data_IF_745971289733
#
_entry.id   IF_745971289733
#
_cell.length_a   1.000
_cell.length_b   1.000
_cell.length_c   1.000
_cell.angle_alpha   90.00
_cell.angle_beta   90.00
_cell.angle_gamma   90.00
#
_symmetry.space_group_name_H-M   'P 1'
#
loop_
_entity.id
_entity.type
_entity.pdbx_description
1 polymer ?
#
# COMPACT_ATOMS: atom_id res chain seq x y z
N UNK A 1 -40.21 -39.16 -60.68
CA UNK A 1 -38.92 -39.99 -61.35
C UNK A 1 -38.17 -39.38 -60.86
N UNK A 2 -37.07 -39.80 -59.88
CA UNK A 2 -35.28 -39.23 -60.30
C UNK A 2 -35.09 -37.81 -60.15
N UNK A 3 -34.56 -37.41 -58.98
CA UNK A 3 -33.23 -37.37 -58.92
C UNK A 3 -32.33 -36.51 -59.80
N UNK A 4 -31.91 -35.66 -59.04
CA UNK A 4 -29.92 -35.70 -58.43
C UNK A 4 -29.62 -34.32 -57.64
N UNK A 5 -29.07 -34.56 -56.49
CA UNK A 5 -28.07 -33.82 -55.96
C UNK A 5 -27.19 -33.23 -56.77
N UNK A 6 -26.94 -32.28 -56.38
CA UNK A 6 -25.60 -31.30 -56.41
C UNK A 6 -24.99 -30.15 -55.13
N UNK A 7 -24.44 -30.98 -54.19
CA UNK A 7 -23.17 -30.22 -52.98
C UNK A 7 -22.71 -29.54 -54.20
N UNK A 8 -22.50 -28.33 -53.64
CA UNK A 8 -20.98 -26.94 -54.00
C UNK A 8 -20.98 -26.42 -52.39
N UNK A 9 -19.30 -27.08 -52.67
CA UNK A 9 -18.29 -26.25 -51.43
C UNK A 9 -18.27 -25.01 -51.54
N UNK A 10 -17.91 -24.38 -50.48
CA UNK A 10 -16.40 -23.37 -50.18
C UNK A 10 -16.34 -22.20 -50.32
N UNK A 11 -16.37 -20.76 -50.08
CA UNK A 11 -15.57 -20.35 -49.99
C UNK A 11 -15.82 -19.03 -49.00
N UNK A 12 -15.51 -19.16 -47.24
CA UNK A 12 -15.53 -18.48 -46.40
C UNK A 12 -14.02 -17.37 -46.75
N UNK A 13 -14.34 -16.55 -47.00
CA UNK A 13 -12.89 -15.51 -47.03
C UNK A 13 -12.83 -14.83 -45.69
N UNK A 14 -12.03 -15.33 -44.81
CA UNK A 14 -11.83 -14.20 -43.35
C UNK A 14 -11.03 -13.12 -43.96
N UNK A 15 -12.06 -12.32 -44.21
CA UNK A 15 -11.39 -10.63 -44.28
C UNK A 15 -10.74 -10.50 -42.71
N UNK A 16 -9.00 -10.80 -42.52
CA UNK A 16 -8.47 -10.57 -41.29
C UNK A 16 -8.25 -9.02 -41.01
N UNK A 17 -9.37 -8.29 -40.53
CA UNK A 17 -9.16 -7.27 -40.06
C UNK A 17 -8.31 -7.41 -38.93
N UNK A 18 -7.34 -6.62 -39.23
CA UNK A 18 -6.11 -5.80 -38.40
C UNK A 18 -6.54 -5.60 -37.48
N UNK A 19 -6.62 -5.70 -36.16
CA UNK A 19 -6.27 -4.60 -35.44
C UNK A 19 -5.42 -4.19 -35.25
N UNK A 20 -5.33 -2.51 -35.94
CA UNK A 20 -4.04 -1.88 -35.55
C UNK A 20 -4.27 -0.94 -34.22
N UNK A 21 -3.42 -1.98 -33.15
CA UNK A 21 -3.78 -1.10 -31.51
C UNK A 21 -2.59 0.14 -31.96
N UNK A 22 -3.41 1.71 -31.67
CA UNK A 22 -3.13 2.58 -32.00
C UNK A 22 -1.42 2.83 -30.95
N UNK A 23 -0.29 3.04 -31.68
CA UNK A 23 0.74 3.52 -30.88
C UNK A 23 0.35 4.78 -30.08
N UNK A 24 0.75 4.33 -28.61
CA UNK A 24 0.52 5.65 -27.91
C UNK A 24 1.46 6.94 -28.39
N UNK A 25 0.75 7.60 -28.60
CA UNK A 25 1.75 8.88 -29.35
C UNK A 25 2.26 9.46 -27.53
N UNK A 26 3.76 9.03 -27.67
CA UNK A 26 4.91 10.51 -26.76
C UNK A 26 4.36 11.52 -26.91
N UNK A 27 3.61 12.13 -26.10
CA UNK A 27 3.59 13.99 -26.30
C UNK A 27 4.90 14.54 -25.84
N UNK A 28 6.07 15.12 -26.66
CA UNK A 28 7.06 15.83 -26.30
C UNK A 28 6.77 17.30 -26.83
N UNK A 29 7.02 18.20 -25.57
CA UNK A 29 6.44 19.92 -25.73
C UNK A 29 7.35 20.63 -24.97
N UNK A 30 7.32 21.79 -24.92
CA UNK A 30 7.55 22.92 -24.22
C UNK A 30 6.42 23.31 -23.31
N UNK A 31 6.92 23.27 -22.04
CA UNK A 31 6.02 23.62 -20.84
C UNK A 31 5.84 25.03 -20.13
N UNK A 32 5.12 25.88 -19.95
CA UNK A 32 5.50 26.89 -19.01
C UNK A 32 5.14 26.27 -17.49
N UNK A 33 6.27 25.87 -16.19
CA UNK A 33 5.73 25.31 -15.36
C UNK A 33 5.02 26.89 -14.46
N UNK A 34 3.86 26.35 -13.81
CA UNK A 34 3.13 26.98 -13.25
C UNK A 34 3.40 27.17 -11.77
N UNK A 35 3.60 25.98 -11.05
CA UNK A 35 3.62 26.04 -9.51
C UNK A 35 4.19 24.50 -9.39
N UNK A 36 4.92 23.94 -8.55
CA UNK A 36 5.18 22.84 -7.47
C UNK A 36 4.54 22.02 -6.80
N UNK A 37 3.60 21.11 -6.86
CA UNK A 37 2.68 20.64 -5.68
C UNK A 37 3.42 20.02 -5.22
N UNK A 38 4.39 19.07 -4.86
CA UNK A 38 4.90 18.29 -3.81
C UNK A 38 6.69 17.70 -4.86
N UNK A 39 7.34 16.73 -4.00
CA UNK A 39 8.40 17.02 -4.44
C UNK A 39 8.72 16.24 -5.76
N UNK A 40 7.52 15.76 -6.37
CA UNK A 40 7.64 14.94 -7.96
C UNK A 40 6.71 15.28 -9.15
N UNK A 41 5.55 16.01 -8.24
CA UNK A 41 4.22 16.53 -9.30
C UNK A 41 4.56 18.33 -9.21
N UNK A 42 4.19 18.43 -10.13
CA UNK A 42 4.16 19.83 -10.64
C UNK A 42 2.67 20.30 -11.50
N UNK A 43 2.66 21.39 -11.96
CA UNK A 43 1.57 21.97 -13.09
C UNK A 43 2.61 22.98 -13.95
N UNK A 44 1.87 22.80 -15.29
CA UNK A 44 2.36 23.69 -16.07
C UNK A 44 1.48 23.72 -17.26
N UNK A 45 2.26 25.02 -18.09
CA UNK A 45 0.96 25.03 -19.32
C UNK A 45 2.10 24.57 -20.27
N UNK A 46 0.88 23.58 -21.15
CA UNK A 46 1.30 22.51 -21.92
C UNK A 46 0.32 22.88 -23.62
N UNK A 47 0.78 23.67 -24.27
CA UNK A 47 -0.29 23.92 -25.26
C UNK A 47 -1.27 24.89 -25.09
N UNK A 48 -1.19 25.48 -24.14
CA UNK A 48 -2.28 26.97 -23.89
C UNK A 48 -2.76 25.91 -22.96
N UNK A 49 -2.87 24.90 -22.57
CA UNK A 49 -3.92 24.47 -21.20
C UNK A 49 -3.06 23.91 -20.17
N UNK A 50 -3.94 24.07 -18.32
CA UNK A 50 -3.02 23.81 -17.55
C UNK A 50 -2.86 22.03 -17.79
N UNK A 51 -1.75 21.45 -17.13
CA UNK A 51 -1.53 20.88 -17.22
C UNK A 51 -0.74 19.52 -15.98
N UNK A 52 -1.54 18.79 -15.30
CA UNK A 52 -0.43 18.15 -14.16
C UNK A 52 0.34 17.28 -14.54
N UNK A 53 1.62 17.26 -14.15
CA UNK A 53 2.73 16.44 -14.45
C UNK A 53 3.23 15.83 -13.46
N UNK A 54 3.91 14.44 -13.12
CA UNK A 54 4.74 13.61 -12.39
C UNK A 54 5.90 13.47 -13.16
N UNK A 55 6.76 13.35 -12.40
CA UNK A 55 8.50 12.56 -12.97
C UNK A 55 8.16 11.50 -13.06
N UNK A 56 8.74 10.99 -13.60
CA UNK A 56 8.74 9.52 -14.42
C UNK A 56 10.08 8.82 -13.83
N UNK A 57 9.88 7.80 -13.19
CA UNK A 57 10.89 6.58 -12.42
C UNK A 57 10.89 7.17 -11.44
N UNK A 58 10.78 8.25 -10.73
CA UNK A 58 11.47 8.99 -9.54
C UNK A 58 9.95 8.64 -8.30
N UNK A 59 10.03 8.49 -7.13
CA UNK A 59 9.13 8.60 -6.15
C UNK A 59 9.58 9.97 -5.15
N UNK A 60 8.72 10.91 -4.85
CA UNK A 60 8.97 11.54 -3.61
C UNK A 60 8.93 11.17 -2.41
N UNK A 61 9.37 11.64 -1.31
CA UNK A 61 8.40 11.58 -0.11
C UNK A 61 7.51 12.37 0.25
N UNK A 62 6.42 11.90 1.13
CA UNK A 62 5.05 12.94 0.58
C UNK A 62 5.47 13.76 1.96
N UNK A 63 4.88 14.90 1.48
CA UNK A 63 4.52 16.16 2.03
C UNK A 63 3.93 16.06 3.59
N UNK A 64 3.76 14.77 4.12
CA UNK A 64 3.32 14.40 5.41
C UNK A 64 4.39 13.46 6.27
N UNK A 65 5.40 12.86 5.49
CA UNK A 65 6.17 12.21 5.42
C UNK A 65 7.78 12.69 6.32
N UNK A 66 7.55 13.43 7.43
CA UNK A 66 8.06 14.60 7.73
C UNK A 66 8.62 15.75 7.59
N UNK A 67 10.06 15.94 7.85
CA UNK A 67 11.03 17.13 6.80
C UNK A 67 11.27 16.89 5.41
N UNK A 68 11.71 15.47 5.10
CA UNK A 68 11.81 14.78 3.92
C UNK A 68 11.05 15.45 2.59
N UNK A 69 9.75 15.38 3.12
CA UNK A 69 8.76 16.15 1.63
C UNK A 69 9.08 16.91 1.53
N UNK A 70 8.70 18.03 2.86
CA UNK A 70 9.09 19.14 2.07
C UNK A 70 10.11 19.53 1.57
N UNK A 71 11.36 19.10 2.16
CA UNK A 71 13.13 19.23 1.42
C UNK A 71 12.66 18.92 -0.41
N UNK A 72 11.73 18.00 -0.22
CA UNK A 72 11.67 17.69 -1.98
C UNK A 72 11.10 18.52 -2.79
N UNK A 73 10.17 18.80 -2.18
CA UNK A 73 9.11 20.05 -2.99
C UNK A 73 9.89 21.13 -3.17
N UNK A 74 10.79 21.89 -2.07
CA UNK A 74 12.02 22.83 -2.36
C UNK A 74 12.87 22.31 -3.50
N UNK A 75 13.24 21.52 -3.19
CA UNK A 75 14.20 21.16 -4.38
C UNK A 75 14.07 21.32 -5.87
N UNK A 76 12.42 20.59 -5.84
CA UNK A 76 11.98 20.78 -7.19
C UNK A 76 11.83 21.96 -7.40
N UNK A 77 11.04 22.73 -6.52
CA UNK A 77 10.82 23.88 -6.57
C UNK A 77 12.13 24.64 -7.41
N UNK A 78 13.38 24.73 -6.99
CA UNK A 78 14.44 25.28 -7.37
C UNK A 78 14.64 24.80 -8.65
N UNK A 79 14.73 24.00 -9.44
CA UNK A 79 15.09 23.00 -10.59
C UNK A 79 13.93 23.47 -11.36
N UNK A 80 12.34 23.75 -10.80
CA UNK A 80 11.43 24.28 -11.59
C UNK A 80 10.83 25.38 -11.35
N UNK A 81 11.51 26.64 -11.51
CA UNK A 81 10.59 27.57 -10.68
C UNK A 81 9.68 28.59 -11.10
N UNK A 82 8.40 29.07 -11.04
CA UNK A 82 7.56 29.22 -11.69
C UNK A 82 7.81 30.60 -12.32
N UNK A 83 7.35 30.04 -13.74
CA UNK A 83 7.62 31.07 -15.08
C UNK A 83 8.17 30.48 -15.63
N UNK A 84 9.42 29.42 -15.35
CA UNK A 84 10.21 28.68 -15.96
C UNK A 84 9.75 27.93 -17.73
N UNK A 85 10.28 27.77 -18.66
CA UNK A 85 10.07 26.79 -19.50
C UNK A 85 11.00 25.76 -19.51
N UNK A 86 10.64 24.51 -19.62
CA UNK A 86 10.78 23.57 -19.61
C UNK A 86 10.71 22.40 -20.68
N UNK A 87 11.15 21.46 -21.39
CA UNK A 87 10.78 20.30 -22.20
C UNK A 87 10.19 19.31 -21.30
N UNK A 88 8.80 18.64 -21.62
CA UNK A 88 8.50 17.64 -21.04
C UNK A 88 8.33 16.35 -22.31
N UNK A 89 8.79 15.27 -21.74
CA UNK A 89 9.16 14.01 -22.36
C UNK A 89 8.09 13.19 -22.02
N UNK A 90 6.60 12.95 -22.27
CA UNK A 90 5.68 12.58 -21.74
C UNK A 90 5.76 11.07 -21.92
N UNK A 91 5.96 10.08 -21.68
CA UNK A 91 5.89 8.94 -21.24
C UNK A 91 4.42 8.60 -21.56
N UNK A 92 3.41 8.30 -20.73
CA UNK A 92 2.56 7.85 -20.16
C UNK A 92 1.37 9.15 -19.77
N UNK A 93 0.14 8.90 -20.13
CA UNK A 93 -0.80 9.77 -19.47
C UNK A 93 -1.62 8.79 -18.78
N UNK A 94 -2.21 8.65 -17.27
CA UNK A 94 -2.91 7.85 -16.44
C UNK A 94 -4.39 8.36 -17.15
N UNK A 95 -5.59 7.53 -16.51
CA UNK A 95 -7.01 8.06 -16.97
C UNK A 95 -7.34 8.99 -16.09
N UNK A 96 -6.64 9.52 -15.39
CA UNK A 96 -6.81 10.76 -14.50
C UNK A 96 -6.32 12.29 -15.49
N UNK A 97 -6.16 12.13 -16.13
CA UNK A 97 -5.02 13.17 -16.91
C UNK A 97 -3.68 13.26 -16.15
N UNK A 98 -3.23 12.79 -15.75
CA UNK A 98 -1.77 13.27 -14.89
C UNK A 98 -0.75 12.51 -16.24
N UNK A 99 0.91 13.70 -16.19
CA UNK A 99 1.02 13.30 -17.50
C UNK A 99 2.64 12.92 -16.66
N UNK A 100 3.01 11.31 -16.97
CA UNK A 100 4.15 11.10 -16.59
C UNK A 100 5.11 11.05 -17.26
N UNK A 101 6.17 11.87 -17.10
CA UNK A 101 7.30 12.50 -17.68
C UNK A 101 8.18 12.36 -17.44
N UNK A 102 9.51 12.69 -18.69
CA UNK A 102 11.08 12.87 -18.35
C UNK A 102 11.27 14.51 -18.52
N UNK A 103 11.63 15.30 -17.76
CA UNK A 103 11.37 16.69 -17.60
C UNK A 103 12.63 17.37 -17.56
N UNK A 104 12.70 18.14 -18.45
CA UNK A 104 14.27 19.30 -18.99
C UNK A 104 14.16 20.12 -18.53
N UNK A 105 15.38 20.69 -17.71
CA UNK A 105 15.41 22.33 -17.76
C UNK A 105 16.94 22.95 -18.34
N UNK A 106 16.98 24.03 -18.43
CA UNK A 106 18.11 24.57 -18.88
C UNK A 106 19.93 23.49 -18.35
N UNK A 107 19.99 23.23 -17.21
CA UNK A 107 20.88 21.81 -16.82
C UNK A 107 20.63 20.63 -17.03
N UNK A 108 19.45 20.56 -17.28
CA UNK A 108 19.52 18.68 -17.68
C UNK A 108 18.35 18.31 -17.61
N UNK A 109 18.23 16.75 -17.41
CA UNK A 109 17.33 15.41 -16.91
C UNK A 109 16.79 16.08 -15.26
N UNK A 110 15.34 17.30 -14.73
CA UNK A 110 15.34 16.89 -13.37
C UNK A 110 15.09 16.18 -12.83
N UNK A 111 14.40 14.96 -13.07
CA UNK A 111 14.31 13.67 -12.98
C UNK A 111 15.14 12.86 -11.92
N UNK A 112 16.21 13.00 -12.85
CA UNK A 112 17.67 12.37 -12.34
C UNK A 112 18.61 13.40 -11.46
N UNK A 113 18.19 14.59 -11.55
CA UNK A 113 19.09 15.35 -10.38
C UNK A 113 18.25 15.16 -9.27
N UNK A 114 16.82 15.21 -9.22
CA UNK A 114 16.12 14.88 -7.91
C UNK A 114 17.16 13.84 -6.99
N UNK A 115 17.25 12.70 -7.93
CA UNK A 115 18.10 11.68 -7.61
C UNK A 115 19.03 11.61 -7.15
N UNK A 116 20.05 12.60 -7.87
CA UNK A 116 21.79 13.22 -7.22
C UNK A 116 21.50 13.84 -5.50
N UNK A 117 20.83 14.70 -5.55
CA UNK A 117 20.39 15.17 -4.28
C UNK A 117 19.56 14.71 -3.33
N UNK A 118 19.55 13.05 -3.68
CA UNK A 118 18.79 12.60 -2.82
C UNK A 118 17.38 13.25 -2.22
N UNK A 119 17.04 14.03 -3.24
CA UNK A 119 15.48 14.65 -2.84
C UNK A 119 14.32 13.75 -3.44
N UNK A 120 14.58 12.24 -4.24
CA UNK A 120 13.57 11.58 -4.25
C UNK A 120 14.54 9.91 -4.55
N UNK A 121 13.33 9.07 -4.52
CA UNK A 121 13.72 7.51 -4.40
C UNK A 121 13.88 7.03 -5.79
N UNK A 122 14.13 6.01 -6.38
CA UNK A 122 14.07 5.50 -7.75
C UNK A 122 12.88 4.67 -7.46
N UNK A 123 11.63 4.67 -8.47
CA UNK A 123 10.77 4.26 -8.66
C UNK A 123 10.90 3.00 -9.74
N UNK A 124 10.75 1.95 -9.18
CA UNK A 124 11.42 0.50 -10.60
C UNK A 124 10.26 -0.25 -11.08
N UNK A 125 9.05 0.18 -10.38
CA UNK A 125 8.30 -0.71 -10.71
C UNK A 125 7.86 -0.16 -12.78
N UNK A 126 8.29 0.47 -13.29
CA UNK A 126 8.23 1.17 -14.46
C UNK A 126 9.43 1.33 -14.96
N UNK A 127 10.91 0.79 -14.37
CA UNK A 127 11.78 1.34 -14.75
C UNK A 127 12.40 0.16 -15.59
N UNK A 128 12.55 0.04 -17.20
CA UNK A 128 12.64 -0.62 -17.99
C UNK A 128 14.28 -0.01 -19.12
N UNK A 129 14.52 -1.34 -19.52
CA UNK A 129 15.60 -0.67 -20.81
C UNK A 129 16.34 0.59 -20.49
N UNK A 130 16.73 1.19 -21.14
CA UNK A 130 18.43 1.77 -21.48
C UNK A 130 18.54 2.77 -20.19
N UNK A 131 17.16 3.37 -19.44
CA UNK A 131 16.81 4.12 -18.28
C UNK A 131 17.37 3.80 -17.20
N UNK A 132 17.23 1.97 -17.13
CA UNK A 132 17.43 1.37 -15.94
C UNK A 132 18.74 1.87 -14.95
N UNK A 133 19.73 1.91 -15.67
CA UNK A 133 21.57 1.85 -15.22
C UNK A 133 21.22 3.10 -14.95
N UNK A 134 21.10 4.42 -15.87
CA UNK A 134 21.59 6.08 -14.82
C UNK A 134 20.87 6.26 -13.67
N UNK A 135 19.62 5.67 -13.89
CA UNK A 135 18.58 6.17 -12.58
C UNK A 135 18.76 5.41 -11.19
N UNK A 136 19.67 4.10 -11.49
CA UNK A 136 19.62 3.54 -10.22
C UNK A 136 21.50 4.23 -9.91
N UNK A 137 22.28 4.19 -11.13
CA UNK A 137 23.61 4.67 -10.44
C UNK A 137 23.20 6.20 -9.72
N UNK A 138 22.57 7.34 -10.27
CA UNK A 138 22.35 8.40 -9.33
C UNK A 138 21.81 8.11 -8.15
N UNK A 139 20.88 7.21 -8.12
CA UNK A 139 20.19 7.29 -6.53
C UNK A 139 21.76 6.66 -5.77
N UNK A 140 22.47 5.37 -6.17
CA UNK A 140 23.40 4.43 -5.22
C UNK A 140 24.48 6.13 -4.85
N UNK A 141 25.10 7.10 -5.89
CA UNK A 141 26.03 8.11 -5.77
C UNK A 141 25.33 8.95 -4.07
N UNK A 142 24.18 8.87 -4.16
CA UNK A 142 23.30 9.84 -3.17
C UNK A 142 23.10 9.15 -2.12
N UNK A 143 22.32 7.88 -2.02
CA UNK A 143 22.89 7.02 -0.65
C UNK A 143 24.35 6.61 -0.49
N UNK A 144 25.54 6.82 -1.12
CA UNK A 144 26.78 6.75 -0.59
C UNK A 144 27.28 7.70 0.10
N UNK A 145 26.86 8.76 -0.76
CA UNK A 145 27.43 10.44 -0.21
C UNK A 145 25.85 10.51 1.10
N UNK A 146 25.09 10.18 1.67
CA UNK A 146 23.99 10.16 2.27
C UNK A 146 23.38 11.69 2.11
N UNK A 147 22.64 11.93 1.05
CA UNK A 147 22.49 13.29 0.47
C UNK A 147 20.88 13.02 0.95
N UNK A 148 20.54 14.07 1.15
CA UNK A 148 18.99 14.76 1.43
C UNK A 148 18.43 13.36 1.79
N UNK A 149 17.17 13.07 1.58
CA UNK A 149 16.50 11.40 1.98
C UNK A 149 17.15 10.58 2.64
N UNK A 150 18.20 10.23 2.00
CA UNK A 150 19.38 9.29 2.64
C UNK A 150 20.23 9.50 3.88
N UNK A 151 20.04 10.60 3.86
CA UNK A 151 20.37 10.87 5.59
C UNK A 151 19.61 10.00 6.72
N UNK A 152 18.84 9.63 6.73
CA UNK A 152 17.99 8.69 7.30
C UNK A 152 18.75 7.47 8.18
N UNK A 153 18.29 7.23 9.35
CA UNK A 153 19.42 5.68 9.21
C UNK A 153 18.18 4.51 9.01
N UNK A 154 17.01 4.92 9.08
CA UNK A 154 16.19 3.68 8.80
C UNK A 154 15.10 4.38 7.78
N UNK A 155 15.40 4.63 6.61
CA UNK A 155 14.00 5.67 5.65
C UNK A 155 13.31 4.54 5.47
N UNK A 156 12.11 5.02 5.62
CA UNK A 156 10.67 4.46 4.95
C UNK A 156 10.90 4.73 3.56
N UNK A 157 10.27 3.90 2.56
CA UNK A 157 9.95 4.65 1.35
C UNK A 157 9.01 5.31 0.93
N UNK A 158 8.67 5.90 0.18
CA UNK A 158 7.56 6.74 0.17
C UNK A 158 6.52 6.02 -0.37
N UNK A 159 6.41 5.00 -1.15
CA UNK A 159 5.17 4.17 -1.58
C UNK A 159 4.88 3.22 -0.01
N UNK A 160 6.07 3.16 1.00
CA UNK A 160 5.44 2.38 1.98
C UNK A 160 4.78 3.01 2.88
N UNK A 161 5.23 4.59 2.74
CA UNK A 161 4.54 5.67 3.42
C UNK A 161 2.83 5.66 3.36
N UNK A 162 2.64 5.26 1.51
CA UNK A 162 1.07 5.75 1.14
C UNK A 162 0.68 4.57 1.62
N UNK A 163 1.30 3.04 1.63
CA UNK A 163 0.38 1.64 1.77
C UNK A 163 -0.15 1.99 3.20
N UNK A 164 1.33 2.66 4.24
CA UNK A 164 0.34 2.49 5.47
C UNK A 164 -0.51 3.35 6.36
N UNK A 165 -0.75 4.47 5.35
CA UNK A 165 -1.80 5.64 5.10
C UNK A 165 -2.77 4.71 4.73
N UNK A 166 -2.48 4.51 3.83
CA UNK A 166 -4.22 3.70 3.44
C UNK A 166 -4.35 2.93 3.91
N UNK A 167 -3.89 2.05 5.07
CA UNK A 167 -4.00 0.60 5.75
C UNK A 167 -5.17 1.70 6.80
N UNK A 168 -3.95 2.43 7.17
CA UNK A 168 -4.53 3.48 8.72
C UNK A 168 -5.84 3.97 8.00
N UNK A 169 -6.06 4.59 7.14
CA UNK A 169 -7.33 5.56 6.67
C UNK A 169 -8.37 4.19 6.72
N UNK A 170 -8.59 3.26 5.97
CA UNK A 170 -9.16 2.02 5.87
C UNK A 170 -9.83 1.58 7.14
N UNK A 171 -8.77 1.38 7.82
CA UNK A 171 -9.06 1.37 9.76
C UNK A 171 -9.83 2.02 10.19
N UNK A 172 -9.83 3.47 10.01
CA UNK A 172 -10.15 4.35 10.90
C UNK A 172 -11.54 5.00 10.13
N UNK A 173 -12.03 4.33 8.81
CA UNK A 173 -13.25 4.80 8.37
C UNK A 173 -14.17 3.34 8.29
N UNK A 174 -14.98 3.21 9.37
CA UNK A 174 -16.37 4.30 9.09
C UNK A 174 -17.12 4.65 10.94
N UNK A 175 -17.00 4.29 11.95
CA UNK A 175 -17.37 4.66 12.83
C UNK A 175 -16.44 5.05 14.26
N UNK A 176 -14.82 5.04 13.96
CA UNK A 176 -14.06 5.08 15.00
C UNK A 176 -13.80 7.45 15.35
N UNK A 177 -14.28 8.15 14.10
CA UNK A 177 -13.94 9.07 14.20
C UNK A 177 -14.85 9.92 14.86
N UNK A 178 -15.91 9.73 14.59
CA UNK A 178 -17.45 10.72 14.99
C UNK A 178 -16.94 10.88 16.63
N UNK A 179 -16.44 10.65 17.11
CA UNK A 179 -16.56 9.80 18.97
C UNK A 179 -17.75 9.57 19.63
N UNK A 180 -18.52 9.23 19.32
CA UNK A 180 -19.62 8.78 19.39
C UNK A 180 -19.72 7.22 20.08
N UNK A 181 -18.54 6.70 19.41
CA UNK A 181 -18.11 5.03 19.81
C UNK A 181 -17.49 5.27 20.93
N UNK A 182 -16.72 6.01 21.59
CA UNK A 182 -16.09 6.11 22.68
C UNK A 182 -16.97 6.82 24.03
N UNK A 183 -18.23 7.86 23.53
CA UNK A 183 -19.12 7.69 24.06
C UNK A 183 -20.37 7.43 24.79
N UNK A 184 -20.19 6.11 23.82
CA UNK A 184 -20.97 5.00 24.12
C UNK A 184 -20.49 3.70 24.43
N UNK A 185 -19.25 3.39 24.62
CA UNK A 185 -18.92 2.35 24.57
C UNK A 185 -17.56 2.36 25.69
N UNK A 186 -17.40 3.01 27.05
CA UNK A 186 -16.30 3.33 27.86
C UNK A 186 -15.32 2.17 28.06
N UNK A 187 -15.59 1.08 27.95
CA UNK A 187 -15.09 -0.14 28.39
C UNK A 187 -13.95 -0.77 27.11
N UNK A 188 -14.39 0.20 25.73
CA UNK A 188 -13.47 -0.14 24.65
C UNK A 188 -12.47 1.04 24.60
N UNK A 189 -12.46 2.08 25.01
CA UNK A 189 -11.38 3.36 25.09
C UNK A 189 -10.15 2.41 25.95
N UNK A 190 -10.43 1.54 27.36
CA UNK A 190 -9.07 0.59 27.54
C UNK A 190 -8.60 -0.23 26.97
N UNK A 191 -9.01 -0.40 25.84
CA UNK A 191 -8.28 -1.71 25.05
C UNK A 191 -8.12 -1.43 23.60
N UNK A 192 -7.86 -0.39 23.27
CA UNK A 192 -7.54 -0.04 21.52
C UNK A 192 -5.80 0.79 21.81
N UNK A 193 -5.11 -0.27 22.21
CA UNK A 193 -3.81 0.35 22.55
C UNK A 193 -3.20 0.17 21.59
N UNK A 194 -2.56 1.50 20.89
CA UNK A 194 -1.85 1.66 19.93
C UNK A 194 -0.58 0.99 19.42
N UNK A 195 -0.77 -0.20 18.57
CA UNK A 195 0.39 -1.23 18.48
C UNK A 195 0.26 -1.80 16.74
N UNK A 196 -0.69 -1.39 15.78
CA UNK A 196 -0.88 -1.73 15.18
C UNK A 196 0.09 -1.21 13.76
N UNK A 197 1.11 -0.12 13.88
CA UNK A 197 1.37 0.64 12.78
C UNK A 197 2.89 0.68 12.81
N UNK A 198 3.60 -0.37 13.64
CA UNK A 198 4.89 -0.36 13.49
C UNK A 198 5.30 -1.88 12.63
N UNK A 199 4.39 -2.87 13.00
CA UNK A 199 4.80 -4.45 12.44
C UNK A 199 4.68 -4.16 10.49
N UNK A 200 3.59 -3.23 10.07
CA UNK A 200 2.85 -2.99 8.72
C UNK A 200 4.64 -2.56 8.21
N UNK A 201 5.17 -1.59 8.45
CA UNK A 201 6.50 -1.26 7.92
C UNK A 201 7.63 -2.37 7.22
N UNK A 202 7.78 -3.06 8.49
CA UNK A 202 8.40 -4.50 7.98
C UNK A 202 7.73 -5.54 7.29
N UNK A 203 6.50 -5.28 7.18
CA UNK A 203 6.27 -6.80 6.16
C UNK A 203 5.95 -5.84 4.53
N UNK A 204 5.82 -4.33 4.48
CA UNK A 204 5.68 -4.00 3.21
C UNK A 204 7.26 -3.67 2.39
N UNK A 205 8.50 -4.06 3.43
CA UNK A 205 9.80 -4.37 2.69
C UNK A 205 10.15 -5.67 2.48
N UNK A 206 9.31 -6.46 2.86
CA UNK A 206 9.62 -8.27 2.32
C UNK A 206 9.13 -8.32 1.39
N UNK A 207 7.82 -8.00 1.09
CA UNK A 207 6.86 -8.41 0.10
C UNK A 207 7.31 -7.82 -1.01
N UNK A 208 8.12 -7.17 -1.48
CA UNK A 208 8.46 -6.66 -2.83
C UNK A 208 10.09 -6.82 -3.07
N UNK A 209 10.55 -7.10 -2.40
CA UNK A 209 12.30 -7.50 -2.85
C UNK A 209 12.68 -8.41 -3.82
N UNK A 210 12.49 -8.09 -5.19
CA UNK A 210 13.42 -9.21 -5.72
C UNK A 210 14.66 -9.15 -5.66
N UNK A 211 15.42 -10.11 -5.38
CA UNK A 211 16.73 -10.56 -5.51
C UNK A 211 17.54 -10.03 -6.26
N UNK A 212 17.70 -8.76 -6.21
CA UNK A 212 18.89 -7.74 -6.71
C UNK A 212 20.26 -8.17 -6.27
N UNK A 213 21.64 -8.44 -6.57
CA UNK A 213 23.25 -8.63 -6.15
C UNK A 213 23.55 -7.86 -5.26
N UNK A 214 22.17 -7.51 -4.31
CA UNK A 214 23.19 -6.51 -3.29
C UNK A 214 22.95 -7.62 -2.14
N UNK A 215 24.23 -7.88 -1.50
CA UNK A 215 24.46 -8.43 -0.29
C UNK A 215 23.55 -8.28 0.66
N UNK A 216 22.41 -8.64 0.94
CA UNK A 216 21.44 -8.22 1.83
C UNK A 216 21.98 -9.72 3.17
N UNK A 217 22.51 -8.51 4.28
CA UNK A 217 23.69 -9.69 5.05
C UNK A 217 22.29 -10.92 6.02
N UNK A 218 22.50 -11.72 5.49
CA UNK A 218 22.19 -12.69 6.21
C UNK A 218 20.98 -12.80 7.45
N UNK A 219 22.04 -12.09 8.42
CA UNK A 219 21.89 -11.50 9.54
C UNK A 219 20.59 -10.53 10.07
N UNK A 220 20.52 -10.05 8.79
CA UNK A 220 19.15 -8.17 8.37
C UNK A 220 17.60 -9.61 8.35
N UNK A 221 17.96 -10.07 7.57
CA UNK A 221 16.79 -11.19 7.28
C UNK A 221 16.48 -12.00 8.54
N UNK A 222 17.77 -12.24 9.60
CA UNK A 222 17.45 -13.32 10.47
C UNK A 222 16.84 -12.54 11.53
N UNK A 223 17.23 -10.95 11.60
CA UNK A 223 16.70 -10.11 12.77
C UNK A 223 14.97 -9.94 12.01
N UNK A 224 14.64 -9.81 11.45
CA UNK A 224 13.17 -9.58 10.41
C UNK A 224 12.59 -10.30 10.74
N UNK A 225 12.95 -11.82 10.66
CA UNK A 225 12.45 -13.31 10.94
C UNK A 225 11.87 -12.92 12.34
N UNK A 226 12.80 -13.04 13.60
CA UNK A 226 12.54 -12.69 14.72
C UNK A 226 11.56 -11.81 15.24
N UNK A 227 11.38 -10.44 14.72
CA UNK A 227 10.70 -9.48 14.74
C UNK A 227 9.38 -10.32 14.49
N UNK A 228 8.86 -10.74 13.14
CA UNK A 228 7.82 -11.48 12.36
C UNK A 228 7.27 -12.07 13.72
N UNK A 229 8.18 -13.17 13.96
CA UNK A 229 7.83 -14.07 14.91
C UNK A 229 7.21 -13.66 16.29
N UNK A 230 7.41 -12.52 16.62
CA UNK A 230 7.57 -11.74 18.20
C UNK A 230 5.42 -11.09 17.81
N UNK A 231 5.74 -10.37 16.61
CA UNK A 231 4.60 -9.88 15.83
C UNK A 231 3.75 -11.16 15.76
N UNK A 232 4.04 -12.23 15.36
CA UNK A 232 2.81 -12.97 15.10
C UNK A 232 2.04 -13.81 16.85
N UNK A 233 3.17 -14.09 17.95
CA UNK A 233 3.35 -14.12 19.18
C UNK A 233 2.33 -13.02 19.59
N UNK A 234 2.22 -11.79 19.73
CA UNK A 234 1.12 -11.00 20.05
C UNK A 234 0.36 -10.62 19.56
N UNK A 235 -0.35 -11.44 18.02
CA UNK A 235 -1.65 -11.35 17.50
C UNK A 235 -1.95 -12.33 17.97
N UNK A 236 -1.62 -13.55 18.14
CA UNK A 236 -2.08 -14.63 18.66
C UNK A 236 -2.71 -14.72 20.18
N UNK A 237 -1.85 -13.83 20.86
CA UNK A 237 -2.03 -13.29 22.11
C UNK A 237 -3.64 -12.67 22.40
N UNK A 238 -3.49 -11.34 21.42
CA UNK A 238 -4.90 -10.58 21.09
C UNK A 238 -5.99 -11.53 20.52
N UNK A 239 -5.32 -12.70 19.85
CA UNK A 239 -6.59 -13.53 19.20
C UNK A 239 -7.37 -14.51 20.56
N UNK A 240 -6.36 -14.56 21.67
CA UNK A 240 -6.76 -15.82 22.33
C UNK A 240 -7.81 -14.70 23.50
N UNK A 241 -6.97 -13.72 23.91
CA UNK A 241 -7.93 -12.52 24.68
C UNK A 241 -9.35 -12.08 23.90
N UNK A 242 -9.50 -11.94 22.55
CA UNK A 242 -10.86 -11.67 22.40
C UNK A 242 -11.92 -13.20 21.75
N UNK A 243 -11.23 -13.76 22.01
CA UNK A 243 -11.83 -15.33 21.93
C UNK A 243 -12.01 -15.17 23.56
N UNK A 244 -11.88 -15.34 24.47
CA UNK A 244 -12.07 -15.32 25.72
C UNK A 244 -13.44 -14.03 26.22
N UNK A 245 -13.45 -13.13 25.72
CA UNK A 245 -14.09 -12.01 25.34
C UNK A 245 -15.82 -12.35 24.90
N UNK A 246 -15.11 -13.18 23.64
CA UNK A 246 -16.50 -13.66 22.80
C UNK A 246 -17.39 -14.58 23.60
N UNK A 247 -16.85 -15.96 24.41
CA UNK A 247 -17.49 -16.44 25.09
C UNK A 247 -17.73 -16.25 26.40
N UNK A 248 -17.33 -15.28 27.08
CA UNK A 248 -17.78 -14.56 27.94
C UNK A 248 -19.59 -13.46 27.64
N UNK A 249 -19.45 -13.26 26.73
CA UNK A 249 -20.43 -12.30 26.37
C UNK A 249 -21.74 -13.79 25.98
N UNK A 250 -21.39 -14.84 24.97
CA UNK A 250 -22.06 -15.74 24.82
C UNK A 250 -22.45 -16.22 26.20
N UNK A 251 -21.53 -16.57 27.07
CA UNK A 251 -22.20 -17.36 28.10
C UNK A 251 -23.45 -15.69 29.33
N UNK A 252 -23.14 -14.38 28.86
CA UNK A 252 -23.89 -13.78 29.48
C UNK A 252 -25.82 -14.03 29.02
N UNK A 253 -25.14 -13.93 27.49
CA UNK A 253 -26.28 -13.89 26.45
C UNK A 253 -27.62 -15.12 26.95
N UNK A 254 -26.44 -16.60 26.84
CA UNK A 254 -27.29 -17.56 27.53
C UNK A 254 -27.91 -17.47 29.11
N UNK A 255 -26.95 -16.70 29.92
CA UNK A 255 -27.45 -16.40 31.50
C UNK A 255 -28.94 -15.90 31.32
N UNK A 256 -28.94 -15.21 30.39
CA UNK A 256 -30.55 -13.83 30.10
C UNK A 256 -31.27 -14.96 29.54
N UNK A 257 -31.20 -15.87 28.42
CA UNK A 257 -32.14 -16.28 28.04
C UNK A 257 -32.59 -17.47 28.80
N UNK A 258 -32.02 -18.20 29.72
CA UNK A 258 -32.62 -19.21 30.98
C UNK A 258 -33.67 -17.96 31.56
N UNK A 259 -33.01 -16.59 32.14
CA UNK A 259 -34.09 -16.34 32.86
C UNK A 259 -35.19 -15.77 32.06
N UNK A 260 -35.11 -15.46 30.87
CA UNK A 260 -36.20 -14.83 30.46
C UNK A 260 -36.97 -16.43 30.14
N UNK A 261 -36.69 -17.51 29.78
CA UNK A 261 -37.09 -18.97 30.00
C UNK A 261 -38.09 -19.28 31.47
N UNK A 262 -37.28 -18.76 32.38
CA UNK A 262 -38.04 -18.85 33.82
C UNK A 262 -39.21 -17.98 33.90
N UNK A 263 -38.78 -16.71 33.51
CA UNK A 263 -40.11 -15.89 33.84
C UNK A 263 -41.21 -15.96 32.80
N UNK A 264 -41.28 -16.49 31.51
CA UNK A 264 -42.38 -16.65 30.93
C UNK A 264 -42.76 -18.26 31.27
N UNK A 265 -42.24 -19.49 31.90
CA UNK A 265 -42.84 -20.18 33.00
C UNK A 265 -43.80 -19.29 34.21
N UNK A 266 -43.56 -18.54 34.74
CA UNK A 266 -44.30 -18.21 35.44
C UNK A 266 -45.68 -16.69 35.04
N UNK A 267 -45.62 -16.93 34.02
CA UNK A 267 -46.71 -15.66 33.11
C UNK A 267 -45.85 -14.12 33.49
N UNK A 268 -44.60 -13.90 33.73
CA UNK A 268 -43.84 -12.68 33.56
C UNK A 268 -43.68 -12.48 32.17
N UNK A 269 -44.44 -12.30 31.32
CA UNK A 269 -44.25 -12.01 30.34
C UNK A 269 -43.67 -10.81 30.05
N UNK A 270 -43.21 -9.22 30.49
CA UNK A 270 -42.80 -7.79 30.56
C UNK A 270 -41.10 -8.25 31.20
N UNK A 271 -40.93 -9.73 31.83
CA UNK A 271 -39.43 -9.80 32.26
C UNK A 271 -39.20 -10.49 31.66
N UNK A 272 -39.67 -11.39 30.71
CA UNK A 272 -39.56 -12.09 29.59
C UNK A 272 -38.92 -11.46 28.25
N UNK A 273 -39.33 -10.59 27.80
CA UNK A 273 -39.18 -9.59 26.89
C UNK A 273 -37.88 -8.77 27.57
N UNK A 274 -37.98 -8.42 28.82
CA UNK A 274 -36.51 -7.02 28.72
C UNK A 274 -35.13 -8.39 29.15
N UNK A 275 -35.66 -9.45 29.77
CA UNK A 275 -33.95 -10.53 29.55
C UNK A 275 -34.28 -11.05 28.17
N UNK A 276 -35.11 -10.98 26.86
CA UNK A 276 -34.70 -11.37 25.51
C UNK A 276 -34.15 -9.95 25.20
N UNK A 277 -34.56 -8.74 25.56
CA UNK A 277 -33.45 -7.57 25.15
C UNK A 277 -32.27 -7.49 25.29
N UNK A 278 -32.11 -8.17 26.80
CA UNK A 278 -30.84 -8.10 27.75
C UNK A 278 -29.42 -9.10 26.41
N UNK A 279 -30.42 -10.11 26.09
CA UNK A 279 -29.58 -11.37 25.41
C UNK A 279 -29.23 -10.57 24.50
N UNK A 280 -30.29 -10.24 23.34
CA UNK A 280 -29.83 -9.60 21.95
C UNK A 280 -28.73 -8.48 22.06
N UNK A 281 -28.29 -7.74 23.33
CA UNK A 281 -27.57 -6.93 23.49
C UNK A 281 -26.19 -7.57 23.88
N UNK A 282 -26.09 -8.47 24.14
CA UNK A 282 -24.77 -9.12 24.45
C UNK A 282 -24.69 -10.16 23.41
N UNK A 283 -25.29 -10.78 22.60
CA UNK A 283 -25.55 -11.60 21.31
C UNK A 283 -25.13 -10.03 20.23
N UNK A 284 -25.07 -9.19 20.02
CA UNK A 284 -24.89 -7.91 19.25
C UNK A 284 -23.63 -7.91 19.79
N UNK A 285 -23.17 -7.68 20.90
CA UNK A 285 -21.63 -7.32 21.48
C UNK A 285 -20.79 -8.74 20.67
N UNK A 286 -21.37 -9.80 21.24
CA UNK A 286 -20.84 -10.83 20.67
C UNK A 286 -20.18 -11.33 19.12
N UNK A 287 -21.43 -10.63 18.27
CA UNK A 287 -20.86 -10.62 16.92
C UNK A 287 -20.29 -9.30 16.58
N UNK A 288 -20.08 -8.37 17.55
CA UNK A 288 -18.59 -7.19 16.82
C UNK A 288 -17.18 -8.08 17.58
N UNK A 289 -17.25 -8.73 18.55
CA UNK A 289 -15.96 -9.24 18.47
C UNK A 289 -15.51 -10.29 17.76
N UNK A 290 -16.37 -10.71 17.56
CA UNK A 290 -16.09 -12.19 16.25
C UNK A 290 -15.70 -11.70 14.84
N UNK A 291 -16.43 -10.73 14.84
CA UNK A 291 -15.63 -9.83 13.33
C UNK A 291 -14.05 -9.49 14.06
N UNK A 292 -14.10 -8.94 14.90
CA UNK A 292 -12.39 -7.95 15.62
C UNK A 292 -11.95 -9.54 15.28
N UNK A 293 -12.31 -11.17 15.62
CA UNK A 293 -11.34 -12.22 15.84
C UNK A 293 -10.89 -12.29 14.02
N UNK A 294 -11.94 -12.38 13.19
CA UNK A 294 -11.85 -12.67 11.84
C UNK A 294 -10.85 -11.46 11.45
N UNK A 295 -10.55 -10.39 11.76
CA UNK A 295 -9.55 -9.23 11.46
C UNK A 295 -8.10 -9.96 11.85
N UNK A 296 -8.08 -10.40 13.02
CA UNK A 296 -6.80 -10.27 13.64
C UNK A 296 -6.37 -12.03 13.49
N UNK A 297 -7.00 -12.62 12.76
CA UNK A 297 -6.92 -13.96 12.38
C UNK A 297 -5.99 -13.72 10.66
N UNK A 298 -7.29 -12.67 10.15
CA UNK A 298 -6.27 -12.40 8.46
C UNK A 298 -5.14 -11.76 8.69
N UNK A 299 -5.07 -11.16 9.75
CA UNK A 299 -3.28 -10.73 10.11
C UNK A 299 -2.56 -11.85 10.53
N UNK A 300 -2.94 -12.79 11.48
CA UNK A 300 -1.85 -13.91 11.86
C UNK A 300 -1.89 -14.49 10.83
N UNK A 301 -2.34 -14.68 9.60
CA UNK A 301 -2.23 -15.58 8.30
C UNK A 301 -1.07 -15.11 7.44
N UNK A 302 -1.35 -13.60 7.25
CA UNK A 302 -0.24 -12.51 6.34
C UNK A 302 1.19 -13.02 7.33
N UNK A 303 1.22 -12.69 8.55
CA UNK A 303 2.50 -12.52 9.19
C UNK A 303 3.17 -14.29 9.12
N UNK A 304 2.40 -15.19 8.90
CA UNK A 304 2.68 -16.52 8.76
C UNK A 304 3.21 -16.79 7.34
N UNK A 305 2.93 -16.50 6.60
CA UNK A 305 3.55 -16.45 5.27
C UNK A 305 4.12 -15.62 5.05
N UNK A 306 4.33 -14.66 5.88
CA UNK A 306 5.50 -13.74 5.36
C UNK A 306 6.90 -14.38 6.42
N UNK A 307 6.61 -14.77 7.50
CA UNK A 307 7.68 -15.69 8.01
C UNK A 307 8.17 -16.70 6.92
N UNK A 308 7.07 -17.62 6.67
CA UNK A 308 7.70 -18.64 6.22
C UNK A 308 8.06 -18.49 4.44
N UNK A 309 7.76 -17.45 3.90
CA UNK A 309 8.84 -16.97 2.81
C UNK A 309 10.25 -16.62 3.31
N UNK A 310 10.08 -15.90 4.13
CA UNK A 310 11.67 -15.39 5.21
C UNK A 310 12.39 -16.46 4.95
N UNK A 311 12.00 -17.35 6.24
CA UNK A 311 12.80 -18.77 6.05
C UNK A 311 13.19 -18.91 4.98
N UNK A 312 12.08 -19.56 3.75
CA UNK A 312 12.54 -19.67 2.42
C UNK A 312 13.87 -19.34 1.81
N UNK A 313 14.12 -17.62 1.81
CA UNK A 313 15.23 -16.48 1.43
C UNK A 313 16.16 -17.11 1.96
N UNK A 314 16.28 -17.24 3.29
CA UNK A 314 17.16 -16.86 4.32
C UNK A 314 17.85 -18.89 4.11
N UNK A 315 17.18 -19.81 3.79
CA UNK A 315 17.71 -21.35 3.12
C UNK A 315 18.54 -20.92 2.15
N UNK A 316 18.10 -20.53 1.19
CA UNK A 316 18.39 -20.52 -0.17
C UNK A 316 19.99 -19.56 -0.09
N UNK A 317 19.61 -18.07 0.86
CA UNK A 317 20.98 -17.47 0.33
C UNK A 317 22.12 -18.19 1.48
N UNK A 318 22.13 -18.86 2.29
CA UNK A 318 22.78 -19.46 3.04
C UNK A 318 23.44 -20.56 2.37
N UNK A 319 22.53 -21.69 1.18
CA UNK A 319 23.24 -22.64 0.79
C UNK A 319 24.21 -21.56 -0.57
N UNK A 320 23.59 -20.70 -1.06
CA UNK A 320 24.22 -20.32 -2.01
C UNK A 320 25.39 -19.70 -1.83
N UNK A 321 25.71 -19.17 -0.56
CA UNK A 321 27.09 -19.01 0.18
C UNK A 321 27.68 -20.10 0.18
N UNK A 322 27.09 -21.29 0.37
CA UNK A 322 28.14 -22.67 1.06
C UNK A 322 28.90 -22.86 -0.47
N UNK A 323 27.73 -23.04 -1.69
CA UNK A 323 28.08 -23.38 -3.12
C UNK A 323 29.47 -22.69 -3.36
N UNK A 324 29.29 -21.21 -2.93
CA UNK A 324 30.03 -20.05 -3.60
C UNK A 324 31.64 -19.72 -3.07
N UNK A 325 31.83 -20.95 -1.94
CA UNK A 325 32.59 -20.63 -1.14
C UNK A 325 33.56 -21.91 -1.10
#
# INVERSE_FOLDING_TARGET
>A
MASRTSLLMMAAVLSGSWFVLPAAAQSSGTARVRSVVDGDTFWADLNGRPTRFRLAYVDAPELTQGRWGRLSQEALQSLLPPGSLVQVDTLYVTPEGLHIAQVYNAEGLVNLEMLRQGQAVVYERFLYGANRERYLEAQELAQAARRGFWQQRNPVMPWEFRETAAQTSAFAGSNVLDGSFLRENPAAAAGVGIATAVVMVGLSKLLWRKPSRQRVSIRQMERDLKQLQRSLATTLASRKQLERQYDQLLQKAEDWFVRAQKASQHDQDELARQALVQRNQHMSAAEAVRKSLDEVEAQAATLREGISRLESQIALAKLEREMNN
#
